data_IF_122229571020
#
_entry.id   IF_122229571020
#
_cell.length_a   1.000
_cell.length_b   1.000
_cell.length_c   1.000
_cell.angle_alpha   90.00
_cell.angle_beta   90.00
_cell.angle_gamma   90.00
#
_symmetry.space_group_name_H-M   'P 1'
#
loop_
_entity.id
_entity.type
_entity.pdbx_description
1 polymer ?
#
# COMPACT_ATOMS: atom_id res chain seq x y z
N UNK A 1 -58.30 38.05 49.19
CA UNK A 1 -57.20 37.87 48.59
C UNK A 1 -55.97 38.26 47.42
N UNK A 2 -55.79 38.58 46.93
CA UNK A 2 -54.94 39.60 45.96
C UNK A 2 -53.75 38.96 45.67
N UNK A 3 -54.06 38.07 44.23
CA UNK A 3 -52.50 37.68 43.46
C UNK A 3 -51.77 38.75 43.26
N UNK A 4 -50.74 39.05 44.14
CA UNK A 4 -49.56 39.58 43.09
C UNK A 4 -49.00 39.24 41.72
N UNK A 5 -49.14 40.03 40.75
CA UNK A 5 -48.44 40.12 39.55
C UNK A 5 -47.36 39.87 39.57
N UNK A 6 -46.45 39.29 39.09
CA UNK A 6 -45.04 39.11 39.39
C UNK A 6 -44.54 39.98 38.68
N UNK A 7 -43.40 41.07 38.77
CA UNK A 7 -43.13 41.75 37.27
C UNK A 7 -42.27 40.94 36.74
N UNK A 8 -42.23 41.99 35.53
CA UNK A 8 -41.94 41.36 34.25
C UNK A 8 -40.32 40.90 34.66
N UNK A 9 -39.64 41.49 35.78
CA UNK A 9 -38.26 41.34 35.54
C UNK A 9 -38.01 39.87 36.60
N UNK A 10 -39.06 40.03 37.17
CA UNK A 10 -38.82 39.07 38.20
C UNK A 10 -39.04 37.05 37.40
N UNK A 11 -39.94 37.23 36.21
CA UNK A 11 -39.91 36.31 34.90
C UNK A 11 -38.86 36.46 34.24
N UNK A 12 -38.35 37.05 33.93
CA UNK A 12 -37.10 36.97 33.21
C UNK A 12 -35.85 36.54 34.39
N UNK A 13 -35.56 36.78 35.06
CA UNK A 13 -34.70 36.14 36.01
C UNK A 13 -35.30 34.50 36.75
N UNK A 14 -36.23 34.43 36.68
CA UNK A 14 -36.63 32.71 36.55
C UNK A 14 -36.24 31.87 35.47
N UNK A 15 -36.26 32.60 33.92
CA UNK A 15 -35.83 32.12 33.06
C UNK A 15 -34.33 32.07 33.09
N UNK A 16 -34.00 32.93 33.41
CA UNK A 16 -32.55 32.94 33.44
C UNK A 16 -31.90 31.56 34.54
N UNK A 17 -32.58 31.55 35.66
CA UNK A 17 -32.67 30.63 36.61
C UNK A 17 -32.58 29.13 35.70
N UNK A 18 -34.23 29.14 35.38
CA UNK A 18 -34.03 27.50 34.18
C UNK A 18 -32.62 27.29 33.59
N UNK A 19 -32.66 28.21 32.79
CA UNK A 19 -31.29 28.03 31.86
C UNK A 19 -30.02 27.89 32.38
N UNK A 20 -29.94 28.39 33.89
CA UNK A 20 -29.01 27.58 34.38
C UNK A 20 -29.15 26.28 34.78
N UNK A 21 -30.43 25.93 35.42
CA UNK A 21 -30.78 24.56 35.81
C UNK A 21 -30.14 23.52 34.49
N UNK A 22 -30.74 24.00 33.35
CA UNK A 22 -30.27 23.41 31.89
C UNK A 22 -28.45 23.52 31.56
N UNK A 23 -27.92 24.82 31.54
CA UNK A 23 -26.79 24.15 31.97
C UNK A 23 -25.99 23.51 32.97
N UNK A 24 -26.54 23.54 33.95
CA UNK A 24 -25.95 22.27 34.91
C UNK A 24 -26.30 20.47 34.57
N UNK A 25 -27.92 20.34 33.68
CA UNK A 25 -27.91 19.17 33.41
C UNK A 25 -27.14 18.75 32.08
N UNK A 26 -26.58 19.54 31.42
CA UNK A 26 -26.08 19.62 29.97
C UNK A 26 -24.27 19.52 30.48
N UNK A 27 -23.75 19.72 31.05
CA UNK A 27 -22.58 20.05 32.22
C UNK A 27 -21.90 18.87 32.15
N UNK A 28 -22.40 17.47 32.69
CA UNK A 28 -21.88 16.23 32.73
C UNK A 28 -22.11 15.34 31.42
N UNK A 29 -22.80 16.28 30.17
CA UNK A 29 -23.18 15.08 28.85
C UNK A 29 -21.93 15.89 27.90
N UNK A 30 -21.64 17.26 28.40
CA UNK A 30 -20.66 17.73 27.82
C UNK A 30 -18.83 17.20 28.21
N UNK A 31 -18.99 16.52 29.47
CA UNK A 31 -18.05 16.35 30.26
C UNK A 31 -17.36 14.90 29.50
N UNK A 32 -18.95 13.81 29.49
CA UNK A 32 -18.65 12.89 28.71
C UNK A 32 -18.26 12.72 26.94
N UNK A 33 -18.71 13.94 26.56
CA UNK A 33 -18.45 14.17 25.30
C UNK A 33 -16.91 14.76 25.14
N UNK A 34 -16.22 15.53 25.95
CA UNK A 34 -14.44 15.59 25.85
C UNK A 34 -14.29 14.58 26.44
N UNK A 35 -14.49 13.44 27.38
CA UNK A 35 -13.31 12.30 27.80
C UNK A 35 -13.72 11.89 26.35
N UNK A 36 -14.87 11.31 25.53
CA UNK A 36 -15.12 10.46 24.55
C UNK A 36 -14.54 11.14 23.10
N UNK A 37 -13.85 12.77 23.18
CA UNK A 37 -13.13 12.99 22.26
C UNK A 37 -11.40 13.30 22.73
N UNK A 38 -11.43 13.15 23.55
CA UNK A 38 -10.00 12.96 24.02
C UNK A 38 -9.77 11.55 24.08
N UNK A 39 -10.24 10.70 24.29
CA UNK A 39 -10.08 8.98 23.86
C UNK A 39 -9.92 8.56 22.03
N UNK A 40 -11.10 9.53 21.36
CA UNK A 40 -10.71 9.64 20.07
C UNK A 40 -9.70 9.99 18.96
N UNK A 41 -9.33 11.57 20.05
CA UNK A 41 -7.90 12.25 19.04
C UNK A 41 -6.47 10.98 18.95
N UNK A 42 -5.93 10.40 20.02
CA UNK A 42 -5.10 9.40 19.94
C UNK A 42 -5.19 8.62 18.91
N UNK A 43 -6.56 7.85 18.38
CA UNK A 43 -6.55 7.11 17.63
C UNK A 43 -6.79 7.58 16.30
N UNK A 44 -7.05 8.95 16.20
CA UNK A 44 -6.50 9.46 14.60
C UNK A 44 -5.51 9.83 14.64
N UNK A 45 -4.82 10.41 15.78
CA UNK A 45 -3.30 10.53 15.52
C UNK A 45 -2.44 9.25 14.96
N UNK A 46 -2.60 8.10 15.65
CA UNK A 46 -1.87 6.68 15.40
C UNK A 46 -2.61 6.57 13.96
N UNK A 47 -3.83 6.46 13.76
CA UNK A 47 -4.44 6.05 12.22
C UNK A 47 -3.73 7.42 11.22
N UNK A 48 -3.41 8.79 11.19
CA UNK A 48 -2.79 9.13 11.00
C UNK A 48 -1.67 9.21 10.30
N UNK A 49 -0.90 8.95 11.88
CA UNK A 49 0.97 8.44 11.26
C UNK A 49 0.87 6.92 10.70
N UNK A 50 -0.15 6.12 10.95
CA UNK A 50 -0.07 4.48 10.20
C UNK A 50 -0.17 4.90 8.47
N UNK A 51 -1.28 5.95 8.25
CA UNK A 51 -1.63 5.91 6.39
C UNK A 51 -0.06 6.87 6.36
N UNK A 52 0.53 8.05 6.93
CA UNK A 52 1.33 8.72 6.33
C UNK A 52 2.38 7.04 6.04
N UNK A 53 2.56 6.30 7.22
CA UNK A 53 3.84 5.54 6.57
C UNK A 53 4.03 4.61 6.01
N UNK A 54 2.82 4.43 5.59
CA UNK A 54 2.11 3.59 4.29
C UNK A 54 1.87 3.65 3.06
N UNK A 55 1.36 5.15 3.40
CA UNK A 55 1.52 6.18 2.08
C UNK A 55 2.78 5.91 1.02
N UNK A 56 3.74 6.64 1.87
CA UNK A 56 5.11 6.68 1.95
C UNK A 56 5.82 5.97 1.04
N UNK A 57 5.57 4.21 1.38
CA UNK A 57 5.82 2.87 1.22
C UNK A 57 5.14 2.98 -0.29
N UNK A 58 4.31 2.99 -0.84
CA UNK A 58 3.72 3.02 -1.80
C UNK A 58 4.49 3.13 -3.03
N UNK A 59 5.01 4.73 -3.07
CA UNK A 59 5.65 4.96 -4.34
C UNK A 59 6.99 3.55 -4.19
N UNK A 60 7.69 3.00 -3.62
CA UNK A 60 8.43 2.16 -3.78
C UNK A 60 7.71 0.50 -4.26
N UNK A 61 6.59 0.44 -3.60
CA UNK A 61 5.79 -0.83 -4.27
C UNK A 61 5.96 -0.67 -5.39
N UNK A 62 4.98 0.30 -6.03
CA UNK A 62 4.98 0.89 -7.19
C UNK A 62 6.07 0.50 -8.58
N UNK A 63 6.75 1.33 -8.03
CA UNK A 63 8.61 0.93 -8.35
C UNK A 63 9.18 -0.21 -8.86
N UNK A 64 9.23 -1.06 -7.55
CA UNK A 64 9.17 -2.03 -7.52
C UNK A 64 8.87 -3.50 -8.70
N UNK A 65 6.87 -3.17 -8.63
CA UNK A 65 6.18 -4.02 -9.50
C UNK A 65 6.47 -3.50 -11.11
N UNK A 66 7.04 -1.85 -11.06
CA UNK A 66 7.44 -1.58 -12.71
C UNK A 66 9.23 -2.50 -12.85
N UNK A 67 9.90 -2.35 -12.23
CA UNK A 67 11.04 -3.04 -12.38
C UNK A 67 10.90 -4.60 -12.47
N UNK A 68 9.97 -5.15 -11.49
CA UNK A 68 9.82 -6.82 -11.69
C UNK A 68 8.99 -7.23 -13.35
N UNK A 69 8.54 -5.74 -13.64
CA UNK A 69 7.72 -6.17 -15.04
C UNK A 69 8.67 -6.37 -16.33
N UNK A 70 9.66 -5.22 -16.06
CA UNK A 70 10.76 -5.04 -17.00
C UNK A 70 11.62 -6.31 -16.62
N UNK A 71 12.16 -6.75 -15.86
CA UNK A 71 12.72 -7.75 -15.37
C UNK A 71 12.18 -9.13 -16.18
N UNK A 72 11.05 -9.33 -15.85
CA UNK A 72 9.77 -10.65 -16.73
C UNK A 72 9.90 -10.86 -17.99
N UNK A 73 10.22 -8.85 -18.81
CA UNK A 73 9.67 -8.75 -19.91
C UNK A 73 11.34 -9.38 -20.68
N UNK A 74 12.53 -8.96 -19.89
CA UNK A 74 13.89 -8.88 -20.39
C UNK A 74 14.05 -11.25 -20.24
N UNK A 75 13.88 -11.24 -19.18
CA UNK A 75 13.93 -12.57 -19.14
C UNK A 75 13.51 -13.24 -19.81
N UNK A 76 11.96 -12.93 -20.47
CA UNK A 76 11.23 -13.85 -21.42
C UNK A 76 11.50 -13.99 -22.84
N UNK A 77 12.05 -12.36 -23.09
CA UNK A 77 13.00 -12.50 -24.60
C UNK A 77 14.31 -13.04 -24.74
N UNK A 78 14.65 -13.13 -23.46
CA UNK A 78 15.75 -14.12 -23.35
C UNK A 78 15.86 -15.56 -23.80
N UNK A 79 14.27 -16.40 -23.00
CA UNK A 79 13.89 -17.52 -23.11
C UNK A 79 13.77 -17.66 -24.64
N UNK A 80 13.19 -16.84 -24.83
CA UNK A 80 12.08 -17.11 -26.72
C UNK A 80 13.77 -17.00 -27.72
N UNK A 81 14.51 -15.81 -27.47
CA UNK A 81 16.22 -16.13 -27.88
C UNK A 81 16.55 -17.25 -28.10
N UNK A 82 17.00 -18.01 -27.00
CA UNK A 82 17.33 -19.06 -26.64
C UNK A 82 15.88 -20.83 -27.44
N UNK A 83 14.75 -20.59 -27.44
CA UNK A 83 13.55 -21.23 -28.13
C UNK A 83 14.50 -21.14 -29.77
N UNK A 84 14.24 -19.75 -29.63
CA UNK A 84 14.75 -19.82 -31.65
C UNK A 84 16.22 -20.30 -32.15
N UNK A 85 17.32 -20.48 -30.96
CA UNK A 85 18.31 -20.82 -31.05
C UNK A 85 18.26 -22.81 -31.01
N UNK A 86 17.75 -23.20 -30.20
CA UNK A 86 17.61 -24.59 -30.22
C UNK A 86 16.75 -25.19 -31.08
N UNK A 87 15.28 -24.25 -31.51
CA UNK A 87 14.85 -24.37 -32.79
C UNK A 87 15.66 -24.59 -34.10
N UNK A 88 16.69 -23.67 -34.28
CA UNK A 88 17.48 -24.20 -35.46
C UNK A 88 18.46 -25.11 -35.29
N UNK A 89 19.00 -25.40 -33.98
CA UNK A 89 20.25 -26.57 -33.56
C UNK A 89 19.06 -27.62 -34.10
N UNK A 90 18.10 -27.72 -33.60
CA UNK A 90 17.24 -29.26 -34.21
C UNK A 90 16.72 -29.15 -35.23
N UNK A 91 16.67 -28.43 -36.21
CA UNK A 91 15.89 -28.73 -37.81
C UNK A 91 17.66 -28.99 -38.55
N UNK A 92 18.70 -28.42 -38.05
CA UNK A 92 19.79 -29.24 -38.61
C UNK A 92 19.94 -30.56 -37.87
N UNK A 93 19.95 -31.08 -37.10
CA UNK A 93 20.17 -32.58 -36.45
C UNK A 93 19.17 -33.59 -36.87
N UNK A 94 17.68 -32.93 -37.21
CA UNK A 94 16.79 -33.41 -37.40
C UNK A 94 17.14 -33.79 -39.67
N UNK A 95 17.66 -32.86 -39.94
CA UNK A 95 18.02 -32.80 -41.50
C UNK A 95 19.62 -34.08 -41.83
N UNK A 96 20.22 -33.85 -40.69
CA UNK A 96 21.80 -34.69 -41.13
C UNK A 96 21.16 -35.92 -40.29
N UNK A 97 20.00 -36.14 -39.87
CA UNK A 97 19.78 -37.80 -39.05
C UNK A 97 19.36 -38.57 -40.07
N UNK A 98 19.49 -39.99 -39.95
CA UNK A 98 19.46 -41.20 -40.70
C UNK A 98 18.83 -42.21 -40.28
N UNK A 99 18.67 -41.99 -39.07
CA UNK A 99 18.43 -42.95 -37.64
C UNK A 99 16.69 -42.83 -37.86
N UNK A 100 15.25 -43.37 -37.91
CA UNK A 100 13.96 -43.26 -38.16
C UNK A 100 13.61 -42.86 -36.76
N UNK A 101 14.11 -43.50 -35.44
CA UNK A 101 13.72 -43.02 -34.32
C UNK A 101 14.62 -42.36 -33.57
N UNK A 102 15.81 -41.81 -33.82
CA UNK A 102 16.27 -40.31 -33.52
C UNK A 102 15.41 -39.36 -33.93
N UNK A 103 15.15 -38.97 -35.16
CA UNK A 103 14.50 -38.96 -36.03
C UNK A 103 13.00 -38.24 -35.37
N UNK A 104 12.23 -39.30 -34.75
CA UNK A 104 11.20 -38.87 -34.43
C UNK A 104 10.92 -37.92 -33.17
N UNK A 105 11.99 -38.84 -32.18
CA UNK A 105 12.10 -38.09 -31.29
C UNK A 105 12.97 -36.46 -31.05
N UNK A 106 13.78 -36.62 -31.88
CA UNK A 106 13.78 -34.77 -32.59
C UNK A 106 12.65 -33.87 -32.76
N UNK A 107 11.91 -34.56 -33.80
CA UNK A 107 10.53 -33.95 -34.37
C UNK A 107 9.42 -33.87 -33.05
N UNK A 108 9.42 -34.59 -32.23
CA UNK A 108 8.82 -34.62 -30.62
C UNK A 108 9.14 -33.41 -29.78
N UNK A 109 10.77 -33.14 -29.75
CA UNK A 109 11.04 -32.51 -28.96
C UNK A 109 11.11 -30.50 -30.03
N UNK A 110 11.13 -31.26 -30.87
CA UNK A 110 10.54 -29.93 -32.10
C UNK A 110 9.06 -29.15 -31.90
N UNK A 111 8.17 -30.08 -31.44
CA UNK A 111 7.19 -29.45 -31.07
C UNK A 111 7.04 -29.08 -29.44
N UNK A 112 7.76 -29.44 -28.75
CA UNK A 112 7.37 -29.25 -26.94
C UNK A 112 8.37 -27.96 -26.95
N UNK A 113 9.44 -27.46 -28.23
CA UNK A 113 9.83 -26.41 -28.03
C UNK A 113 9.06 -25.35 -28.69
N UNK A 114 8.26 -25.66 -30.04
CA UNK A 114 7.03 -24.59 -30.45
C UNK A 114 5.68 -24.35 -29.37
N UNK A 115 5.82 -25.64 -28.33
CA UNK A 115 4.49 -25.15 -27.87
C UNK A 115 4.94 -24.46 -26.44
N UNK A 116 6.70 -24.30 -25.82
CA UNK A 116 7.09 -23.48 -24.92
C UNK A 116 6.81 -21.99 -25.84
N UNK A 117 7.19 -21.63 -26.63
CA UNK A 117 7.03 -20.47 -27.63
C UNK A 117 5.95 -19.60 -27.79
N UNK A 118 4.77 -21.10 -27.94
CA UNK A 118 3.76 -20.24 -28.08
C UNK A 118 2.59 -20.02 -26.53
N UNK A 119 3.45 -20.86 -25.63
CA UNK A 119 2.73 -20.31 -24.22
C UNK A 119 3.35 -19.04 -23.66
N UNK A 120 4.69 -18.65 -24.26
CA UNK A 120 5.55 -17.29 -23.55
C UNK A 120 4.46 -16.09 -24.39
N UNK A 121 4.35 -16.25 -25.34
CA UNK A 121 3.66 -15.30 -26.39
C UNK A 121 2.32 -14.50 -25.37
N UNK A 122 1.79 -14.99 -24.69
CA UNK A 122 1.14 -14.44 -23.62
C UNK A 122 1.03 -13.35 -22.60
N UNK A 123 3.10 -12.84 -22.80
CA UNK A 123 3.55 -12.38 -21.72
C UNK A 123 2.55 -10.52 -21.93
N UNK A 124 2.30 -10.33 -22.73
CA UNK A 124 1.44 -9.26 -23.10
C UNK A 124 0.69 -8.87 -22.26
N UNK A 125 -0.56 -9.71 -21.66
CA UNK A 125 -2.01 -9.78 -21.39
C UNK A 125 -0.97 -9.63 -19.38
N UNK A 126 0.21 -10.44 -19.01
CA UNK A 126 0.81 -10.08 -17.88
C UNK A 126 1.06 -8.65 -17.39
N UNK A 127 1.39 -7.86 -18.65
CA UNK A 127 2.32 -6.98 -18.46
C UNK A 127 1.44 -5.92 -18.21
N UNK A 128 0.19 -6.08 -18.53
CA UNK A 128 -0.49 -5.01 -18.92
C UNK A 128 -1.32 -5.29 -17.28
N UNK A 129 -2.17 -6.08 -16.63
CA UNK A 129 -2.54 -6.42 -15.57
C UNK A 129 -1.22 -5.80 -14.43
N UNK A 130 0.22 -5.86 -14.44
CA UNK A 130 1.02 -5.57 -13.65
C UNK A 130 0.83 -3.63 -13.55
N UNK A 131 1.14 -3.39 -14.69
CA UNK A 131 0.70 -1.79 -15.11
C UNK A 131 -0.73 -1.13 -14.55
N UNK A 132 -1.77 -2.00 -14.64
CA UNK A 132 -2.92 -1.52 -13.75
C UNK A 132 -2.72 -1.77 -12.68
N UNK A 133 -1.90 -2.38 -12.19
CA UNK A 133 -1.67 -3.00 -10.27
C UNK A 133 -0.97 -1.78 -9.88
N UNK A 134 -0.16 -1.21 -10.80
CA UNK A 134 1.00 0.19 -10.54
C UNK A 134 -0.13 1.45 -10.41
N UNK A 135 -1.06 1.68 -11.47
CA UNK A 135 -1.69 2.38 -11.72
C UNK A 135 -3.36 3.02 -10.21
N UNK A 136 -3.20 1.69 -9.98
CA UNK A 136 -4.28 1.50 -8.99
C UNK A 136 -3.71 1.85 -8.09
N UNK A 137 -1.91 1.00 -7.36
CA UNK A 137 -1.19 1.75 -6.46
C UNK A 137 -0.81 3.41 -6.53
N UNK A 138 -0.87 3.68 -7.15
CA UNK A 138 -0.94 5.29 -7.59
C UNK A 138 -2.21 6.28 -7.08
N UNK A 139 -3.32 5.65 -7.50
CA UNK A 139 -4.73 6.11 -7.58
C UNK A 139 -4.94 6.01 -5.84
N UNK A 140 -4.46 4.82 -5.35
CA UNK A 140 -4.49 4.55 -3.73
C UNK A 140 -3.74 5.77 -2.83
N UNK A 141 -2.54 6.17 -3.43
CA UNK A 141 -1.43 7.15 -3.05
C UNK A 141 -2.32 8.27 -2.61
N UNK A 142 -2.49 8.74 -4.10
CA UNK A 142 -2.88 10.18 -4.06
C UNK A 142 -4.27 10.42 -3.39
N UNK A 143 -5.23 9.62 -3.05
CA UNK A 143 -6.64 9.46 -2.37
C UNK A 143 -6.20 9.77 -0.64
N UNK A 144 -5.12 8.73 -0.25
CA UNK A 144 -4.71 9.16 1.07
C UNK A 144 -4.30 10.53 1.42
N UNK A 145 -3.24 10.63 0.58
CA UNK A 145 -2.72 12.43 0.51
C UNK A 145 -3.26 13.38 0.99
N UNK A 146 -4.56 13.10 0.19
CA UNK A 146 -5.17 13.90 0.07
C UNK A 146 -6.91 13.91 1.74
N UNK A 147 -6.93 12.67 1.99
CA UNK A 147 -7.48 12.31 2.87
C UNK A 147 -6.79 12.76 4.37
N UNK A 148 -5.05 12.45 4.23
CA UNK A 148 -4.49 13.38 5.62
C UNK A 148 -4.30 14.84 5.12
N UNK A 149 -4.27 15.52 4.10
CA UNK A 149 -4.33 17.01 3.85
C UNK A 149 -5.84 17.44 4.67
N UNK A 150 -6.69 16.82 5.01
CA UNK A 150 -8.35 17.17 5.19
C UNK A 150 -8.17 16.63 6.49
N UNK A 151 -7.43 15.57 7.19
CA UNK A 151 -7.64 15.31 8.15
C UNK A 151 -6.79 16.31 9.54
N UNK A 152 -5.43 16.87 8.46
CA UNK A 152 -4.57 17.69 9.33
C UNK A 152 -5.13 19.24 9.20
N UNK A 153 -5.93 19.74 8.02
CA UNK A 153 -6.28 20.83 8.56
C UNK A 153 -7.99 21.49 9.09
N UNK A 154 -8.38 19.93 9.47
CA UNK A 154 -9.51 19.95 10.75
C UNK A 154 -8.71 20.12 11.80
N UNK A 155 -7.25 19.33 12.23
CA UNK A 155 -6.80 19.18 13.26
C UNK A 155 -6.63 20.72 13.42
N UNK A 156 -5.62 21.44 12.68
CA UNK A 156 -5.17 22.55 12.75
C UNK A 156 -6.19 24.14 13.19
N UNK A 157 -7.26 23.33 12.61
CA UNK A 157 -8.57 24.61 12.82
C UNK A 157 -9.11 24.81 14.37
N UNK A 158 -8.73 23.66 15.34
CA UNK A 158 -9.36 23.25 16.57
C UNK A 158 -7.75 23.90 17.84
N UNK A 159 -7.78 24.78 18.62
CA UNK A 159 -6.82 25.07 19.35
C UNK A 159 -6.80 24.06 20.80
N UNK A 160 -8.48 23.37 20.78
CA UNK A 160 -8.03 22.48 21.76
C UNK A 160 -7.80 21.08 21.17
N UNK A 161 -7.44 20.55 19.94
CA UNK A 161 -6.75 19.56 19.39
C UNK A 161 -5.93 19.37 19.25
N UNK A 162 -5.14 20.69 18.58
CA UNK A 162 -4.12 21.19 18.65
C UNK A 162 -2.79 20.50 20.10
N UNK A 163 -3.88 21.01 21.22
CA UNK A 163 -2.96 20.61 22.70
C UNK A 163 -2.92 19.31 23.01
N UNK A 164 -4.23 19.02 22.83
CA UNK A 164 -4.25 17.34 22.78
C UNK A 164 -3.36 16.59 21.78
N UNK A 165 -3.20 16.35 20.46
CA UNK A 165 -2.52 16.21 19.57
C UNK A 165 -0.67 16.16 20.65
N UNK A 166 -0.24 17.44 20.66
CA UNK A 166 0.45 17.72 20.98
C UNK A 166 1.31 17.51 22.67
N UNK A 167 0.43 16.49 23.50
CA UNK A 167 0.70 15.96 24.39
C UNK A 167 0.91 14.18 24.20
N UNK A 168 0.21 14.29 23.24
CA UNK A 168 0.53 12.41 23.03
C UNK A 168 1.74 11.85 21.74
N UNK A 169 2.39 13.25 21.53
CA UNK A 169 3.51 13.10 20.39
C UNK A 169 4.50 12.92 21.32
N UNK A 170 4.92 13.19 22.55
CA UNK A 170 6.01 12.60 22.96
C UNK A 170 6.22 11.10 23.71
N UNK A 171 5.26 10.68 23.54
CA UNK A 171 4.79 9.23 24.52
C UNK A 171 5.29 7.93 24.24
N UNK A 172 5.13 7.32 22.63
CA UNK A 172 5.32 6.17 21.67
C UNK A 172 6.84 5.90 21.16
N UNK A 173 7.59 5.69 21.62
CA UNK A 173 8.98 4.86 21.32
C UNK A 173 8.64 4.14 20.33
N UNK A 174 9.65 4.22 18.89
CA UNK A 174 9.42 3.84 18.09
C UNK A 174 9.27 2.15 17.95
N UNK A 175 8.63 0.90 17.64
CA UNK A 175 9.37 0.12 16.45
C UNK A 175 8.62 0.90 15.28
N UNK A 176 9.37 1.37 14.82
CA UNK A 176 9.49 1.19 13.05
C UNK A 176 9.29 0.16 12.55
N UNK A 177 8.41 -0.16 11.55
CA UNK A 177 8.52 -1.18 10.80
C UNK A 177 9.66 -0.85 9.87
N UNK A 178 10.71 -2.15 10.19
CA UNK A 178 11.56 -2.47 9.31
C UNK A 178 11.09 -2.83 8.07
N UNK A 179 11.13 -1.75 7.25
CA UNK A 179 11.43 -1.56 5.69
C UNK A 179 12.23 -1.50 4.68
N UNK A 180 13.57 -2.12 6.06
CA UNK A 180 14.96 -1.74 5.13
C UNK A 180 14.90 -3.48 4.33
N UNK A 181 15.13 -3.22 3.31
CA UNK A 181 15.23 -4.64 2.04
C UNK A 181 16.70 -5.37 2.58
N UNK A 182 16.31 -6.62 3.62
CA UNK A 182 17.52 -7.21 4.25
C UNK A 182 17.11 -8.24 2.92
N UNK A 183 16.77 -8.15 2.07
CA UNK A 183 17.31 -9.11 0.99
C UNK A 183 18.50 -8.62 -0.03
N UNK A 184 18.19 -7.20 -0.11
CA UNK A 184 19.54 -6.45 -1.05
C UNK A 184 20.91 -6.48 0.17
N UNK A 185 20.22 -6.13 1.12
CA UNK A 185 21.57 -5.51 2.24
C UNK A 185 22.38 -6.87 2.73
N UNK A 186 21.77 -7.93 3.38
CA UNK A 186 22.50 -9.24 3.50
C UNK A 186 22.84 -10.07 2.63
N UNK A 187 22.53 -9.99 1.28
CA UNK A 187 22.25 -11.35 0.49
C UNK A 187 22.71 -10.52 -1.22
N UNK A 188 23.96 -9.89 -1.27
CA UNK A 188 24.55 -9.14 -2.38
C UNK A 188 25.13 -10.50 -3.13
N UNK A 189 25.32 -11.76 -2.97
CA UNK A 189 25.58 -12.88 -3.90
C UNK A 189 26.22 -12.62 -4.52
N UNK A 190 27.65 -12.04 -4.26
CA UNK A 190 28.94 -11.67 -5.40
C UNK A 190 28.60 -12.50 -6.72
N UNK A 191 28.81 -12.05 -7.95
CA UNK A 191 29.10 -13.04 -9.08
C UNK A 191 30.22 -14.27 -8.90
N UNK A 192 30.50 -13.95 -8.05
CA UNK A 192 31.86 -15.05 -7.12
C UNK A 192 31.13 -15.94 -6.33
N UNK A 193 30.28 -15.39 -5.55
CA UNK A 193 29.57 -16.89 -5.12
C UNK A 193 28.62 -17.65 -5.56
N UNK A 194 28.28 -17.03 -6.79
CA UNK A 194 27.30 -17.54 -7.54
C UNK A 194 28.13 -19.01 -8.80
N UNK A 195 29.39 -17.97 -9.00
CA UNK A 195 30.47 -19.27 -9.75
C UNK A 195 31.04 -20.25 -8.94
N UNK A 196 31.23 -19.52 -7.35
CA UNK A 196 31.59 -20.88 -6.51
C UNK A 196 30.25 -21.78 -6.66
N UNK A 197 29.18 -22.00 -6.38
CA UNK A 197 28.18 -22.94 -6.30
C UNK A 197 28.08 -23.45 -7.01
N UNK A 198 27.99 -23.12 -8.99
CA UNK A 198 27.41 -23.69 -9.95
C UNK A 198 29.34 -24.46 -10.71
N UNK A 199 30.33 -23.94 -10.18
CA UNK A 199 31.40 -24.47 -10.43
C UNK A 199 32.03 -24.84 -11.86
N UNK A 200 32.10 -23.23 -12.67
CA UNK A 200 32.77 -22.92 -13.52
C UNK A 200 34.46 -21.81 -13.37
#
# INVERSE_FOLDING_TARGET
MTKKKQGPVLKTLKEIESLFEFGGEIAPFLEELFAFLSDLMPILAKASRSLENTTASMPAASDNITSANIMVEDATHTIMDNVEHITVELDKLIVDQSDGDLKEALQDLAGKVAEISMTLQFQDITSQHLRQATLIVEAIQMRMEKLFESLKSIGEKNELVKKIVESYTQGTDEEAIDTTDRVRKEAAISQTDIDALFGT
#
